data_IF_922433815223
#
_entry.id   IF_922433815223
#
_cell.length_a   1.000
_cell.length_b   1.000
_cell.length_c   1.000
_cell.angle_alpha   90.00
_cell.angle_beta   90.00
_cell.angle_gamma   90.00
#
_symmetry.space_group_name_H-M   'P 1'
#
loop_
_entity.id
_entity.type
_entity.pdbx_description
1 polymer ?
#
# COMPACT_ATOMS: atom_id res chain seq x y z
N UNK A 1 -3.24 7.78 32.99
CA UNK A 1 -3.79 7.19 32.15
C UNK A 1 -4.42 5.91 33.01
N UNK A 2 -5.55 5.79 31.88
CA UNK A 2 -6.64 4.66 32.83
C UNK A 2 -6.80 2.95 32.04
N UNK A 3 -5.59 2.86 32.75
CA UNK A 3 -4.96 1.19 32.11
C UNK A 3 -6.45 0.25 31.87
N UNK A 4 -6.75 0.62 33.00
CA UNK A 4 -8.47 -0.30 33.01
C UNK A 4 -9.22 -0.26 31.76
N UNK A 5 -9.74 1.11 31.35
CA UNK A 5 -10.20 1.06 29.95
C UNK A 5 -9.40 0.66 28.78
N UNK A 6 -8.48 1.10 28.65
CA UNK A 6 -7.53 0.19 27.53
C UNK A 6 -7.24 -1.12 27.68
N UNK A 7 -7.61 -1.81 28.16
CA UNK A 7 -7.19 -3.56 28.75
C UNK A 7 -8.92 -3.69 28.20
N UNK A 8 -9.99 -2.90 28.47
CA UNK A 8 -11.67 -3.17 28.45
C UNK A 8 -11.99 -3.18 27.16
N UNK A 9 -11.15 -2.03 26.63
CA UNK A 9 -11.19 -2.09 24.84
C UNK A 9 -10.56 -2.50 24.16
N UNK A 10 -9.20 -3.54 24.56
CA UNK A 10 -8.47 -4.39 23.70
C UNK A 10 -9.23 -6.04 24.25
N UNK A 11 -9.86 -5.96 25.36
CA UNK A 11 -10.36 -7.78 25.20
C UNK A 11 -11.45 -7.44 24.40
N UNK A 12 -12.43 -6.12 24.07
CA UNK A 12 -13.74 -6.28 23.14
C UNK A 12 -13.51 -6.09 22.11
N UNK A 13 -12.35 -5.59 21.74
CA UNK A 13 -11.53 -5.80 20.13
C UNK A 13 -11.16 -7.63 19.83
N UNK A 14 -10.71 -7.87 21.02
CA UNK A 14 -10.40 -9.08 20.56
C UNK A 14 -11.80 -10.24 20.64
N UNK A 15 -12.16 -10.22 21.20
CA UNK A 15 -14.25 -10.82 21.62
C UNK A 15 -14.93 -10.72 20.15
N UNK A 16 -14.74 -9.24 19.84
CA UNK A 16 -16.04 -9.09 19.31
C UNK A 16 -15.98 -8.83 17.34
N UNK A 17 -14.46 -8.92 17.35
CA UNK A 17 -13.57 -8.28 15.87
C UNK A 17 -14.33 -8.51 14.36
N UNK A 18 -14.75 -10.23 15.03
CA UNK A 18 -15.12 -10.55 13.44
C UNK A 18 -16.77 -10.17 13.23
N UNK A 19 -17.26 -9.56 14.29
CA UNK A 19 -18.99 -9.50 14.07
C UNK A 19 -19.49 -8.26 13.91
N UNK A 20 -18.74 -7.16 14.05
CA UNK A 20 -18.28 -5.89 14.28
C UNK A 20 -17.62 -5.25 13.74
N UNK A 21 -17.07 -5.13 12.56
CA UNK A 21 -15.06 -4.88 12.32
C UNK A 21 -15.73 -3.77 12.15
N UNK A 22 -16.83 -2.75 11.76
CA UNK A 22 -17.14 -0.92 11.44
C UNK A 22 -17.03 -0.41 13.36
N UNK A 23 -17.44 -1.00 14.21
CA UNK A 23 -16.82 -0.28 15.80
C UNK A 23 -15.68 -0.43 15.90
N UNK A 24 -14.77 -1.01 15.28
CA UNK A 24 -13.36 -1.06 15.36
C UNK A 24 -12.81 0.06 15.32
N UNK A 25 -13.02 1.50 14.37
CA UNK A 25 -13.07 2.76 14.03
C UNK A 25 -12.79 2.90 15.34
N UNK A 26 -13.68 3.06 16.31
CA UNK A 26 -14.05 4.05 17.61
C UNK A 26 -12.15 3.57 18.79
N UNK A 27 -11.92 2.30 18.31
CA UNK A 27 -10.92 1.87 19.09
C UNK A 27 -9.55 2.23 18.38
N UNK A 28 -9.36 2.04 16.51
CA UNK A 28 -8.59 3.06 16.21
C UNK A 28 -8.58 4.38 16.55
N UNK A 29 -9.64 5.07 16.78
CA UNK A 29 -9.85 7.21 16.74
C UNK A 29 -9.03 7.30 18.57
N UNK A 30 -9.60 6.05 19.16
CA UNK A 30 -8.97 6.09 20.60
C UNK A 30 -8.04 5.93 20.63
N UNK A 31 -7.05 5.04 20.13
CA UNK A 31 -5.62 4.96 20.09
C UNK A 31 -4.90 6.29 19.42
N UNK A 32 -5.44 6.98 18.42
CA UNK A 32 -5.38 8.31 17.68
C UNK A 32 -5.45 9.26 18.61
N UNK A 33 -6.58 9.60 19.41
CA UNK A 33 -6.46 10.67 20.53
C UNK A 33 -5.36 10.24 21.63
N UNK A 34 -4.75 9.15 21.89
CA UNK A 34 -3.62 8.86 22.42
C UNK A 34 -2.16 8.99 21.97
N UNK A 35 -2.34 9.49 20.97
CA UNK A 35 -1.15 9.52 20.24
C UNK A 35 -0.22 7.82 20.01
N UNK A 36 -0.98 7.08 20.28
CA UNK A 36 -0.33 5.55 19.87
C UNK A 36 -0.74 5.09 19.00
N UNK A 37 0.26 5.73 18.05
CA UNK A 37 -0.51 5.72 16.29
C UNK A 37 -0.02 4.33 16.10
N UNK A 38 1.06 3.73 16.51
CA UNK A 38 1.06 2.42 16.20
C UNK A 38 0.40 1.18 16.08
N UNK A 39 -0.20 1.15 17.40
CA UNK A 39 -2.08 0.81 17.93
C UNK A 39 -2.87 0.72 16.81
N UNK A 40 -3.22 2.06 16.92
CA UNK A 40 -4.15 3.20 15.76
C UNK A 40 -3.80 2.31 14.52
N UNK A 41 -3.11 2.39 13.80
CA UNK A 41 -2.45 1.60 12.17
C UNK A 41 -2.92 0.44 12.08
N UNK A 42 -2.13 -0.58 13.61
CA UNK A 42 -2.59 -1.66 13.18
C UNK A 42 -4.23 -2.15 13.23
N UNK A 43 -4.96 -1.35 14.20
CA UNK A 43 -6.20 -1.60 14.16
C UNK A 43 -7.20 -1.62 12.38
N UNK A 44 -6.49 -0.14 12.45
CA UNK A 44 -6.81 0.02 10.32
C UNK A 44 -6.36 -0.86 9.68
N UNK A 45 -5.20 -1.43 9.80
CA UNK A 45 -4.87 -2.28 8.63
C UNK A 45 -5.87 -3.75 8.92
N UNK A 46 -6.37 -4.16 10.09
CA UNK A 46 -6.99 -5.68 10.39
C UNK A 46 -8.21 -5.42 9.84
N UNK A 47 -8.72 -3.70 10.06
CA UNK A 47 -10.44 -3.75 9.09
C UNK A 47 -10.20 -3.54 8.00
N UNK A 48 -9.08 -3.01 7.34
CA UNK A 48 -8.75 -3.24 5.71
C UNK A 48 -8.80 -4.61 5.04
N UNK A 49 -8.43 -5.37 5.72
CA UNK A 49 -7.99 -6.78 5.80
C UNK A 49 -9.64 -7.80 6.15
N UNK A 50 -10.72 -6.98 6.90
CA UNK A 50 -11.71 -7.53 6.96
C UNK A 50 -12.91 -6.85 6.08
N UNK A 51 -12.53 -6.43 5.31
CA UNK A 51 -13.03 -5.89 3.98
C UNK A 51 -14.18 -4.99 4.51
N UNK A 52 -13.49 -3.40 5.42
CA UNK A 52 -14.65 -2.73 5.95
C UNK A 52 -14.33 -1.65 4.40
N UNK A 53 -15.02 -0.64 4.61
CA UNK A 53 -15.22 0.56 3.94
C UNK A 53 -13.94 1.51 3.79
N UNK A 54 -13.29 0.82 2.53
CA UNK A 54 -11.76 1.75 2.22
C UNK A 54 -11.72 2.81 2.35
N UNK A 55 -12.98 3.89 1.59
CA UNK A 55 -13.02 4.96 2.11
C UNK A 55 -12.71 5.73 3.74
N UNK A 56 -13.82 5.08 5.15
CA UNK A 56 -13.63 5.36 5.70
C UNK A 56 -12.27 5.25 6.16
N UNK A 57 -11.48 3.64 6.33
CA UNK A 57 -9.66 3.80 6.82
C UNK A 57 -9.31 4.77 6.43
N UNK A 58 -9.46 5.03 4.42
CA UNK A 58 -8.52 6.13 3.86
C UNK A 58 -8.35 7.14 4.66
N UNK A 59 -9.78 7.70 5.11
CA UNK A 59 -10.30 9.33 5.80
C UNK A 59 -9.38 8.90 7.17
N UNK A 60 -9.41 8.46 8.29
CA UNK A 60 -9.06 8.18 8.87
C UNK A 60 -6.88 8.13 8.68
N UNK A 61 -6.65 6.81 8.08
CA UNK A 61 -5.29 7.26 7.97
C UNK A 61 -4.93 8.74 7.12
N UNK A 62 -5.43 9.13 6.97
CA UNK A 62 -5.26 10.88 6.30
C UNK A 62 -5.32 11.92 7.51
N UNK A 63 -6.43 11.45 8.82
CA UNK A 63 -6.12 11.95 9.64
C UNK A 63 -5.49 11.73 10.44
N UNK A 64 -4.57 10.58 10.77
CA UNK A 64 -3.77 10.23 11.37
C UNK A 64 -2.09 10.64 10.93
N UNK A 65 -2.23 10.59 9.85
CA UNK A 65 -0.93 11.72 8.89
C UNK A 65 -0.81 13.40 8.93
N UNK A 66 -2.48 13.88 8.89
CA UNK A 66 -2.05 15.39 8.92
C UNK A 66 -2.32 15.51 10.88
N UNK A 67 -2.35 14.55 11.52
CA UNK A 67 -1.98 15.03 12.69
C UNK A 67 -0.69 14.66 13.68
N UNK A 68 0.11 14.01 13.01
CA UNK A 68 1.46 13.97 13.09
C UNK A 68 2.42 14.97 12.85
N UNK A 69 3.08 15.00 13.61
CA UNK A 69 4.23 16.32 13.57
C UNK A 69 5.36 15.44 12.77
N UNK A 70 5.23 14.27 11.62
CA UNK A 70 6.25 13.90 10.81
C UNK A 70 5.01 12.23 9.98
N UNK A 71 4.68 13.39 8.90
CA UNK A 71 3.53 12.68 8.12
C UNK A 71 4.23 11.29 7.51
N UNK A 72 5.74 11.55 7.41
CA UNK A 72 6.23 10.85 6.35
C UNK A 72 6.98 9.40 7.15
N UNK A 73 6.90 9.48 8.70
CA UNK A 73 7.25 8.66 9.55
C UNK A 73 5.85 8.06 9.68
N UNK A 74 4.50 8.38 9.92
CA UNK A 74 3.82 7.39 10.09
C UNK A 74 3.29 6.69 8.70
N UNK A 75 3.45 7.28 7.67
CA UNK A 75 3.66 6.30 6.59
C UNK A 75 4.72 5.60 5.91
N UNK A 76 5.62 5.32 6.81
CA UNK A 76 6.72 4.30 7.18
C UNK A 76 6.14 2.80 7.71
N UNK A 77 5.87 3.90 8.94
CA UNK A 77 4.90 2.52 10.30
C UNK A 77 4.11 1.66 9.51
N UNK A 78 3.40 2.24 8.68
CA UNK A 78 1.97 1.91 8.17
C UNK A 78 2.99 0.70 7.14
N UNK A 79 3.04 1.11 6.69
CA UNK A 79 3.61 -0.02 5.03
C UNK A 79 5.00 -0.98 5.96
N UNK A 80 5.43 -0.41 7.10
CA UNK A 80 6.36 -1.99 7.79
C UNK A 80 5.55 -2.86 8.39
N UNK A 81 4.38 -2.13 9.01
CA UNK A 81 3.69 -3.33 9.87
C UNK A 81 2.41 -3.73 8.36
N UNK A 82 2.21 -3.12 7.32
CA UNK A 82 1.04 -4.18 6.46
C UNK A 82 2.14 -4.90 5.32
N UNK A 83 3.05 -4.64 5.33
CA UNK A 83 3.74 -5.20 4.18
C UNK A 83 5.58 -5.44 4.56
N UNK A 84 5.42 -6.16 5.94
CA UNK A 84 7.14 -6.34 6.73
C UNK A 84 7.85 -7.37 5.54
N UNK A 85 7.37 -7.63 4.43
CA UNK A 85 8.44 -8.31 3.66
C UNK A 85 9.21 -7.30 2.34
N UNK A 86 8.26 -5.93 2.58
CA UNK A 86 9.00 -5.27 1.41
C UNK A 86 10.91 -4.86 1.50
N UNK A 87 11.17 -5.13 0.22
CA UNK A 87 12.85 -4.45 0.36
C UNK A 87 12.53 -3.06 0.38
N UNK A 88 13.92 -2.29 1.19
CA UNK A 88 14.24 -0.86 1.51
C UNK A 88 14.03 0.32 1.01
N UNK A 89 13.90 -0.23 -0.69
CA UNK A 89 14.36 0.75 -1.74
C UNK A 89 12.84 0.90 -1.94
N UNK A 90 11.88 -0.21 -1.52
CA UNK A 90 10.30 -0.20 -2.24
C UNK A 90 9.47 0.30 -0.87
N UNK A 91 10.07 0.32 0.34
CA UNK A 91 9.64 1.06 1.20
C UNK A 91 9.57 2.50 0.83
N UNK A 92 10.63 3.21 0.60
CA UNK A 92 11.02 4.25 0.08
C UNK A 92 10.00 5.13 -1.03
N UNK A 93 10.24 4.00 -2.22
CA UNK A 93 9.14 4.60 -3.07
C UNK A 93 7.70 4.09 -2.86
N UNK A 94 6.91 3.44 -2.02
CA UNK A 94 5.65 3.12 -1.58
C UNK A 94 5.65 4.35 -0.77
N UNK A 95 6.15 4.89 0.80
CA UNK A 95 6.16 5.97 1.52
C UNK A 95 6.36 7.13 0.67
N UNK A 96 6.90 7.17 -0.34
CA UNK A 96 7.33 8.74 -1.53
C UNK A 96 5.47 8.87 -2.11
N UNK A 97 5.21 7.89 -2.78
CA UNK A 97 3.77 7.95 -3.62
C UNK A 97 2.97 7.92 -2.90
N UNK A 98 2.91 7.19 -1.72
CA UNK A 98 1.64 7.84 -0.52
C UNK A 98 1.44 9.24 -0.12
N UNK A 99 2.55 9.95 0.06
CA UNK A 99 2.92 10.98 1.00
C UNK A 99 2.58 12.42 -0.62
N UNK A 100 3.03 12.06 -1.46
CA UNK A 100 2.85 12.60 -2.51
C UNK A 100 1.76 12.80 -3.23
N UNK A 101 0.87 11.46 -3.23
CA UNK A 101 -0.51 11.09 -3.27
C UNK A 101 -1.71 11.99 -2.45
N UNK A 102 -1.45 12.11 -1.18
CA UNK A 102 -2.43 12.65 -0.02
C UNK A 102 -2.35 14.34 -0.08
N UNK A 103 -0.56 14.80 -0.34
CA UNK A 103 -0.47 15.84 -0.31
C UNK A 103 -1.26 16.40 -1.79
N UNK A 104 -1.46 15.93 -2.77
CA UNK A 104 -2.02 16.31 -3.82
C UNK A 104 -3.10 16.08 -4.02
N UNK A 105 -4.03 15.15 -3.39
CA UNK A 105 -5.78 14.80 -3.75
C UNK A 105 -6.17 16.50 -3.85
N UNK A 106 -6.95 16.21 -4.91
CA UNK A 106 -7.59 17.58 -5.18
C UNK A 106 -7.21 18.37 -5.65
N UNK A 107 -6.11 18.13 -6.42
CA UNK A 107 -5.64 19.40 -7.03
C UNK A 107 -5.18 18.99 -8.70
N UNK A 108 -5.26 19.98 -9.22
CA UNK A 108 -5.01 20.12 -10.21
C UNK A 108 -3.82 20.23 -11.28
N UNK A 109 -3.15 18.77 -11.57
CA UNK A 109 -1.71 19.27 -11.45
C UNK A 109 -1.42 17.50 -12.34
N UNK A 110 -0.19 17.32 -12.73
CA UNK A 110 0.16 15.98 -12.98
C UNK A 110 0.46 15.04 -12.40
N UNK A 111 0.00 13.86 -12.39
CA UNK A 111 0.33 13.26 -11.23
C UNK A 111 0.84 11.74 -11.30
N UNK A 112 1.72 12.30 -12.67
CA UNK A 112 2.68 10.73 -13.15
C UNK A 112 3.80 10.77 -11.85
N UNK A 113 4.66 11.65 -11.34
CA UNK A 113 5.45 11.32 -10.46
C UNK A 113 4.50 10.52 -9.25
N UNK A 114 3.55 10.85 -8.84
CA UNK A 114 3.35 9.78 -8.01
C UNK A 114 2.96 8.06 -8.67
N UNK A 115 2.22 7.98 -10.03
CA UNK A 115 2.14 6.69 -11.01
C UNK A 115 3.82 5.91 -10.76
N UNK A 116 4.86 6.86 -11.07
CA UNK A 116 5.84 6.27 -11.68
C UNK A 116 6.72 5.66 -9.66
N UNK A 117 6.14 6.16 -8.99
CA UNK A 117 6.80 5.47 -7.18
C UNK A 117 5.92 4.31 -7.35
N UNK A 118 4.57 4.27 -7.38
CA UNK A 118 3.65 2.97 -7.08
C UNK A 118 4.99 2.12 -7.93
N UNK A 119 4.95 2.33 -9.76
CA UNK A 119 5.58 1.02 -10.34
C UNK A 119 6.86 0.62 -10.20
N UNK A 120 7.46 1.97 -9.65
CA UNK A 120 8.97 1.40 -8.84
C UNK A 120 8.83 0.54 -7.71
N UNK A 121 8.35 0.46 -6.57
CA UNK A 121 7.78 -0.52 -6.31
C UNK A 121 7.78 -2.13 -6.63
N UNK A 122 6.62 -2.11 -7.59
CA UNK A 122 6.91 -3.39 -8.33
C UNK A 122 7.77 -3.98 -8.92
N UNK A 123 8.02 -2.96 -9.20
CA UNK A 123 9.80 -3.48 -10.56
C UNK A 123 10.72 -3.72 -9.00
N UNK A 124 11.08 -3.05 -8.10
CA UNK A 124 12.00 -3.93 -7.04
C UNK A 124 11.51 -4.99 -6.51
N UNK A 125 10.31 -5.34 -6.24
CA UNK A 125 9.52 -6.77 -5.59
C UNK A 125 9.76 -7.40 -6.73
N UNK A 126 9.47 -7.40 -7.72
CA UNK A 126 9.68 -8.61 -8.69
C UNK A 126 10.79 -8.63 -9.12
N UNK A 127 11.76 -7.82 -9.21
CA UNK A 127 13.13 -8.01 -9.13
C UNK A 127 13.66 -8.85 -7.61
N UNK A 128 13.14 -9.08 -6.85
CA UNK A 128 13.71 -9.80 -5.61
C UNK A 128 14.02 -11.20 -5.89
N UNK A 129 11.96 -11.06 -6.25
CA UNK A 129 11.12 -12.25 -6.65
C UNK A 129 12.68 -12.75 -7.83
N UNK A 130 12.29 -12.22 -8.72
CA UNK A 130 13.02 -12.82 -10.12
C UNK A 130 14.88 -13.27 -9.73
N UNK A 131 15.58 -12.43 -8.90
CA UNK A 131 16.55 -13.10 -8.68
C UNK A 131 16.58 -13.75 -7.48
N UNK A 132 15.38 -13.96 -6.46
CA UNK A 132 15.56 -15.23 -5.42
C UNK A 132 15.03 -16.95 -5.97
N UNK A 133 14.28 -16.66 -7.42
CA UNK A 133 14.00 -17.59 -7.97
C UNK A 133 14.86 -18.27 -8.45
N UNK A 134 16.69 -17.04 -8.90
CA UNK A 134 17.75 -17.41 -9.95
C UNK A 134 17.04 -17.28 -11.52
N UNK A 135 16.27 -16.53 -11.72
CA UNK A 135 15.69 -16.33 -13.42
C UNK A 135 16.63 -15.03 -13.81
N UNK A 136 16.79 -14.37 -13.35
CA UNK A 136 18.01 -12.99 -13.28
C UNK A 136 19.06 -13.33 -12.63
N UNK A 137 20.32 -12.42 -12.77
CA UNK A 137 21.19 -12.27 -11.94
C UNK A 137 21.49 -11.07 -11.17
N UNK A 138 22.09 -10.71 -9.67
CA UNK A 138 21.71 -9.39 -9.29
C UNK A 138 21.75 -8.23 -9.79
N UNK A 139 23.22 -8.48 -10.83
CA UNK A 139 23.76 -7.38 -11.78
C UNK A 139 22.51 -6.99 -13.00
N UNK A 140 21.65 -8.10 -13.41
CA UNK A 140 21.20 -7.68 -14.25
C UNK A 140 19.76 -6.81 -14.15
N UNK A 141 19.63 -5.66 -15.35
CA UNK A 141 18.41 -4.67 -15.15
C UNK A 141 17.73 -5.50 -16.08
N UNK A 142 16.35 -5.55 -15.72
CA UNK A 142 14.86 -5.88 -16.58
C UNK A 142 14.31 -4.78 -16.94
N UNK A 143 13.43 -4.53 -17.94
CA UNK A 143 12.25 -3.35 -17.77
C UNK A 143 11.30 -4.10 -17.32
N UNK A 144 10.30 -3.38 -16.44
CA UNK A 144 8.93 -3.96 -16.01
C UNK A 144 8.35 -5.09 -17.50
N UNK A 145 8.06 -4.21 -18.49
CA UNK A 145 7.57 -4.72 -20.23
C UNK A 145 8.85 -6.43 -20.16
N UNK A 146 9.83 -6.28 -19.69
CA UNK A 146 10.72 -7.26 -19.91
C UNK A 146 10.37 -8.29 -18.83
N UNK A 147 10.17 -7.91 -17.60
CA UNK A 147 9.78 -8.64 -16.60
C UNK A 147 8.64 -9.44 -17.06
N UNK A 148 7.51 -8.53 -17.10
CA UNK A 148 6.10 -9.22 -17.75
C UNK A 148 6.36 -10.22 -19.09
N UNK A 149 6.64 -9.75 -19.82
CA UNK A 149 7.02 -11.31 -20.63
C UNK A 149 7.92 -12.26 -20.34
N UNK A 150 8.92 -12.37 -19.42
CA UNK A 150 9.54 -13.91 -18.81
C UNK A 150 8.73 -14.02 -17.69
N UNK A 151 7.81 -13.42 -17.13
CA UNK A 151 6.92 -13.99 -16.48
C UNK A 151 5.29 -14.94 -17.18
N UNK A 152 5.09 -14.24 -18.23
CA UNK A 152 4.11 -14.81 -19.02
C UNK A 152 4.53 -16.41 -19.03
N UNK A 153 5.70 -16.69 -19.05
CA UNK A 153 6.23 -17.96 -19.67
C UNK A 153 6.09 -18.71 -18.56
N UNK A 154 6.44 -18.01 -17.53
CA UNK A 154 7.15 -18.96 -16.28
C UNK A 154 5.78 -18.84 -14.67
N UNK A 155 5.08 -18.09 -14.80
CA UNK A 155 4.02 -17.83 -13.61
C UNK A 155 2.98 -18.69 -14.48
N UNK A 156 1.95 -19.21 -14.53
CA UNK A 156 0.57 -19.73 -14.75
C UNK A 156 -0.41 -18.94 -13.76
N UNK A 157 -0.40 -17.64 -13.81
CA UNK A 157 -1.45 -16.77 -13.07
C UNK A 157 -2.36 -16.08 -13.80
N UNK A 158 -3.04 -16.08 -14.97
CA UNK A 158 -3.38 -15.34 -15.67
C UNK A 158 -3.68 -13.98 -15.23
N UNK A 159 -4.80 -13.59 -14.02
CA UNK A 159 -5.01 -12.39 -13.25
C UNK A 159 -4.27 -11.66 -12.96
N UNK A 160 -2.47 -12.44 -12.33
CA UNK A 160 -1.24 -11.92 -12.33
C UNK A 160 -0.66 -10.88 -13.70
N UNK A 161 -0.77 -11.85 -14.79
CA UNK A 161 -0.62 -11.09 -15.92
C UNK A 161 -1.05 -10.12 -16.54
N UNK A 162 -2.42 -10.31 -16.27
CA UNK A 162 -3.25 -9.44 -16.69
C UNK A 162 -2.92 -7.61 -16.08
N UNK A 163 -3.23 -7.77 -14.60
CA UNK A 163 -2.49 -6.69 -13.86
C UNK A 163 -1.37 -5.94 -14.04
N UNK A 164 -0.37 -7.30 -14.45
CA UNK A 164 1.20 -6.38 -14.61
C UNK A 164 0.82 -5.43 -15.77
N UNK A 165 0.18 -6.54 -16.87
CA UNK A 165 -0.34 -5.33 -18.19
C UNK A 165 -0.28 -3.92 -18.24
N UNK A 166 -1.48 -3.97 -16.55
CA UNK A 166 -1.98 -2.78 -16.45
C UNK A 166 -0.67 -1.71 -16.31
N UNK A 167 -0.17 -2.19 -15.24
CA UNK A 167 1.05 -1.42 -14.54
C UNK A 167 1.89 -1.56 -15.61
N UNK A 168 2.73 -1.94 -16.43
CA UNK A 168 3.18 -1.65 -17.44
C UNK A 168 2.73 -0.55 -18.25
N UNK A 169 1.42 -0.53 -18.42
CA UNK A 169 0.52 0.72 -19.51
C UNK A 169 0.64 1.63 -18.83
N UNK A 170 0.85 2.02 -17.32
CA UNK A 170 0.68 2.78 -16.81
C UNK A 170 2.30 3.31 -16.49
N UNK A 171 3.51 2.88 -16.18
CA UNK A 171 4.40 2.89 -16.02
C UNK A 171 4.97 3.93 -17.36
N UNK A 172 4.48 3.28 -18.80
CA UNK A 172 4.93 3.45 -19.88
C UNK A 172 4.28 5.14 -20.26
N UNK A 173 2.89 5.04 -19.67
CA UNK A 173 2.20 6.46 -20.15
C UNK A 173 2.87 7.75 -19.32
N UNK A 174 3.35 7.27 -18.21
CA UNK A 174 3.78 8.54 -17.01
C UNK A 174 5.08 8.60 -17.44
N UNK A 175 5.80 7.51 -17.84
CA UNK A 175 7.19 7.80 -18.72
C UNK A 175 7.24 9.04 -20.11
N UNK A 176 6.17 8.94 -20.57
CA UNK A 176 6.36 9.71 -21.91
C UNK A 176 5.29 11.19 -21.76
N UNK A 177 4.93 12.10 -22.61
CA UNK A 177 3.94 13.20 -22.25
C UNK A 177 3.00 12.98 -22.20
N UNK A 178 2.27 12.03 -21.34
CA UNK A 178 1.00 12.14 -21.15
C UNK A 178 0.45 12.37 -19.87
N UNK A 179 -0.05 13.36 -19.88
CA UNK A 179 -0.67 13.97 -18.37
C UNK A 179 -1.28 12.68 -17.66
N UNK A 180 -0.88 12.04 -16.46
CA UNK A 180 -1.31 11.42 -15.50
C UNK A 180 -3.01 12.43 -14.15
N UNK A 181 -3.96 11.40 -14.28
CA UNK A 181 -4.86 11.81 -13.55
C UNK A 181 -4.78 11.03 -12.04
N UNK A 182 -5.32 12.26 -11.21
CA UNK A 182 -5.67 11.51 -9.90
C UNK A 182 -6.68 10.18 -10.57
N UNK A 183 -8.04 9.45 -10.85
CA UNK A 183 -8.39 8.51 -10.97
C UNK A 183 -7.55 7.50 -11.69
N UNK A 184 -6.79 7.84 -12.07
CA UNK A 184 -5.39 6.74 -12.60
C UNK A 184 -4.72 6.04 -11.80
N UNK A 185 -4.42 7.41 -10.63
CA UNK A 185 -3.25 6.98 -9.37
C UNK A 185 -4.45 6.17 -8.74
N UNK A 186 -5.57 6.49 -8.53
CA UNK A 186 -6.80 5.47 -7.60
C UNK A 186 -6.81 4.52 -7.95
N UNK A 187 -6.90 4.24 -9.09
CA UNK A 187 -6.92 2.91 -9.81
C UNK A 187 -5.51 1.91 -9.97
N UNK A 188 -4.25 2.66 -9.77
CA UNK A 188 -2.97 1.74 -9.80
C UNK A 188 -3.27 1.46 -7.90
N UNK A 189 -3.55 2.57 -7.22
CA UNK A 189 -3.40 2.26 -5.57
C UNK A 189 -4.92 1.40 -4.78
N UNK A 190 -5.69 1.13 -5.60
CA UNK A 190 -6.60 0.02 -5.50
C UNK A 190 -6.12 -1.20 -5.97
N UNK A 191 -5.86 -0.89 -7.30
CA UNK A 191 -4.41 -2.50 -7.37
C UNK A 191 -3.74 -3.01 -6.36
N UNK A 192 -2.64 -2.45 -6.07
CA UNK A 192 -1.60 -2.75 -4.98
C UNK A 192 -1.98 -2.70 -3.94
N UNK A 193 -2.33 -1.38 -3.26
CA UNK A 193 -3.00 -1.43 -1.75
C UNK A 193 -4.17 -1.38 -1.80
N UNK A 194 -5.50 -1.59 -2.16
CA UNK A 194 -6.88 -1.81 -2.19
C UNK A 194 -7.45 -3.48 -1.44
N UNK A 195 -8.44 -4.14 -1.80
CA UNK A 195 -8.83 -5.44 -0.98
C UNK A 195 -8.34 -6.47 -2.09
N UNK A 196 -7.72 -6.15 -3.48
CA UNK A 196 -7.22 -7.51 -4.12
C UNK A 196 -5.56 -7.39 -3.37
N UNK A 197 -4.95 -6.33 -2.83
CA UNK A 197 -3.89 -6.07 -2.66
C UNK A 197 -2.72 -7.09 -3.13
N UNK A 198 -2.79 -6.69 -4.65
CA UNK A 198 -1.33 -7.38 -5.38
C UNK A 198 0.27 -7.25 -4.78
N UNK A 199 0.10 -6.06 -3.79
CA UNK A 199 1.75 -5.92 -3.08
C UNK A 199 1.86 -7.00 -2.76
N UNK A 200 0.70 -7.62 -1.70
CA UNK A 200 0.88 -8.67 -0.84
C UNK A 200 0.94 -9.64 -1.78
N UNK A 201 0.14 -10.17 -2.97
CA UNK A 201 0.42 -11.17 -3.97
C UNK A 201 1.92 -11.45 -4.06
N UNK A 202 2.53 -10.03 -4.80
CA UNK A 202 3.78 -9.77 -4.91
C UNK A 202 5.19 -10.34 -4.32
N UNK A 203 4.56 -10.09 -2.98
CA UNK A 203 5.79 -10.62 -1.97
C UNK A 203 5.57 -11.78 -1.49
N UNK A 204 4.74 -12.79 -1.79
CA UNK A 204 4.09 -14.36 -1.86
C UNK A 204 4.52 -15.27 -3.27
N UNK A 205 4.84 -14.82 -4.06
CA UNK A 205 5.18 -15.06 -5.75
C UNK A 205 6.81 -16.16 -5.16
#
# INVERSE_FOLDING_TARGET
>A
MDDKLTMQLLKWYHEYKQDAPEMMIIVGDYFKELQEYDQAVAIYIELLNLGCDKRLVLMDKLELIKDTSSPHQSLIFYDELRYPGLCELSKKFMTTAEFLYFENVGKDIDFAPIMLEYCKVVECELRQFLIKKKYIRPDEFRSLGQVKNMLEHKIYNKGFIEVLQIIVKYRNCSAHESIITQNKVEEMREILIGPQDWLKKILHL
#
